data_IF_360510772556
#
_entry.id   IF_360510772556
#
_cell.length_a   1.000
_cell.length_b   1.000
_cell.length_c   1.000
_cell.angle_alpha   90.00
_cell.angle_beta   90.00
_cell.angle_gamma   90.00
#
_symmetry.space_group_name_H-M   'P 1'
#
loop_
_entity.id
_entity.type
_entity.pdbx_description
1 polymer ?
#
# COMPACT_ATOMS: atom_id res chain seq x y z
N UNK A 1 12.17 21.41 -13.62
CA UNK A 1 10.49 21.84 -13.64
C UNK A 1 9.93 20.82 -14.33
N UNK A 2 9.32 20.14 -13.71
CA UNK A 2 8.28 18.97 -14.81
C UNK A 2 6.80 19.80 -15.48
N UNK A 3 7.10 19.47 -16.40
CA UNK A 3 6.01 19.79 -17.67
C UNK A 3 4.93 20.23 -16.96
N UNK A 4 4.33 19.50 -16.31
CA UNK A 4 2.98 19.46 -15.48
C UNK A 4 2.95 21.05 -14.43
N UNK A 5 4.03 21.16 -13.84
CA UNK A 5 4.36 22.55 -13.22
C UNK A 5 4.12 23.70 -14.15
N UNK A 6 4.98 23.55 -15.11
CA UNK A 6 5.18 24.68 -16.24
C UNK A 6 4.15 24.60 -17.13
N UNK A 7 3.28 23.45 -17.36
CA UNK A 7 1.58 23.96 -18.10
C UNK A 7 1.00 24.12 -16.99
N UNK A 8 0.52 24.10 -15.82
CA UNK A 8 0.06 24.63 -14.72
C UNK A 8 0.18 26.41 -14.29
N UNK A 9 1.26 26.92 -14.29
CA UNK A 9 2.10 27.86 -14.17
C UNK A 9 1.44 29.28 -15.36
N UNK A 10 1.68 28.31 -16.50
CA UNK A 10 1.06 29.35 -17.41
C UNK A 10 -0.04 29.94 -17.40
N UNK A 11 -0.97 29.02 -16.36
CA UNK A 11 -2.47 29.34 -16.32
C UNK A 11 -2.79 30.26 -14.70
N UNK A 12 -1.81 30.62 -14.15
CA UNK A 12 -1.71 31.15 -13.01
C UNK A 12 -1.19 32.36 -13.20
N UNK A 13 -1.99 33.85 -12.30
CA UNK A 13 -1.66 35.26 -12.44
C UNK A 13 0.00 35.23 -11.78
N UNK A 14 1.07 35.76 -12.33
CA UNK A 14 2.39 36.11 -11.90
C UNK A 14 2.21 36.24 -10.70
N UNK A 15 1.86 36.80 -9.59
CA UNK A 15 1.54 36.74 -8.39
C UNK A 15 1.26 35.49 -7.54
N UNK A 16 0.73 34.77 -7.85
CA UNK A 16 0.67 33.25 -7.08
C UNK A 16 1.14 31.85 -7.56
N UNK A 17 2.10 32.14 -8.38
CA UNK A 17 3.27 31.23 -8.69
C UNK A 17 3.98 30.84 -7.64
N UNK A 18 4.60 31.48 -6.75
CA UNK A 18 4.78 31.08 -5.46
C UNK A 18 4.63 30.20 -4.38
N UNK A 19 3.24 30.43 -4.76
CA UNK A 19 1.81 30.18 -3.45
C UNK A 19 1.49 28.25 -4.54
N UNK A 20 1.32 28.65 -5.48
CA UNK A 20 1.13 27.37 -6.62
C UNK A 20 2.15 26.32 -6.46
N UNK A 21 3.48 26.53 -6.17
CA UNK A 21 4.63 25.54 -6.30
C UNK A 21 4.47 25.32 -4.56
N UNK A 22 4.55 25.77 -3.97
CA UNK A 22 4.39 25.32 -2.13
C UNK A 22 3.05 24.42 -2.24
N UNK A 23 2.06 24.63 -3.13
CA UNK A 23 1.15 23.85 -3.21
C UNK A 23 0.76 22.36 -3.64
N UNK A 24 1.87 22.54 -4.65
CA UNK A 24 1.61 21.42 -5.83
C UNK A 24 3.10 20.21 -4.56
N UNK A 25 4.15 21.25 -4.04
CA UNK A 25 4.82 20.40 -3.48
C UNK A 25 4.21 19.37 -2.17
N UNK A 26 3.71 20.48 -1.45
CA UNK A 26 2.67 19.84 -0.52
C UNK A 26 2.12 18.53 -0.83
N UNK A 27 1.27 18.75 -2.10
CA UNK A 27 0.15 17.93 -2.46
C UNK A 27 1.14 16.29 -2.63
N UNK A 28 2.30 16.86 -3.53
CA UNK A 28 3.26 15.73 -3.55
C UNK A 28 3.09 14.72 -2.13
N UNK A 29 4.06 15.61 -1.26
CA UNK A 29 4.32 14.82 -0.07
C UNK A 29 3.19 14.05 0.21
N UNK A 30 2.30 14.44 0.40
CA UNK A 30 0.70 14.50 1.47
C UNK A 30 0.24 12.87 0.46
N UNK A 31 0.61 13.31 -1.07
CA UNK A 31 -0.05 11.46 -1.68
C UNK A 31 0.67 10.78 -1.63
N UNK A 32 2.22 11.44 -1.52
CA UNK A 32 3.33 10.36 -1.12
C UNK A 32 2.89 9.56 -0.19
N UNK A 33 2.98 10.04 1.23
CA UNK A 33 2.69 9.49 2.48
C UNK A 33 1.56 9.02 2.63
N UNK A 34 0.42 9.24 2.02
CA UNK A 34 -1.19 8.58 2.14
C UNK A 34 -0.53 6.82 1.14
N UNK A 35 -0.10 6.89 -0.09
CA UNK A 35 -0.10 5.96 -0.53
C UNK A 35 0.78 4.91 0.07
N UNK A 36 1.84 5.12 0.66
CA UNK A 36 3.04 4.01 1.29
C UNK A 36 2.12 3.63 2.77
N UNK A 37 1.17 4.77 3.30
CA UNK A 37 0.32 4.37 4.29
C UNK A 37 -0.78 3.15 4.06
N UNK A 38 -1.62 3.14 3.16
CA UNK A 38 -2.49 2.50 2.40
C UNK A 38 -1.34 1.07 2.35
N UNK A 39 -0.55 0.99 1.38
CA UNK A 39 0.67 -0.23 1.16
C UNK A 39 0.48 -0.84 2.44
N UNK A 40 1.32 -0.41 3.61
CA UNK A 40 1.70 -1.01 4.61
C UNK A 40 0.24 -1.19 5.44
N UNK A 41 -0.25 -0.76 5.78
CA UNK A 41 -1.84 -1.38 6.41
C UNK A 41 -1.94 -2.70 5.56
N UNK A 42 -2.23 -2.77 4.16
CA UNK A 42 -2.81 -3.61 3.74
C UNK A 42 -1.77 -4.97 3.69
N UNK A 43 -0.31 -4.48 3.65
CA UNK A 43 0.75 -5.65 3.69
C UNK A 43 0.39 -6.27 5.48
N UNK A 44 0.48 -5.54 6.35
CA UNK A 44 -0.09 -5.96 7.80
C UNK A 44 -1.00 -6.97 7.90
N UNK A 45 -2.04 -6.30 7.39
CA UNK A 45 -3.54 -6.78 8.11
C UNK A 45 -3.44 -8.72 7.00
N UNK A 46 -3.01 -8.14 5.61
CA UNK A 46 -2.93 -9.46 5.13
C UNK A 46 -1.64 -10.65 5.98
N UNK A 47 -0.80 -10.29 6.17
CA UNK A 47 0.44 -10.90 6.95
C UNK A 47 0.17 -11.48 8.14
N UNK A 48 -1.21 -10.75 8.95
CA UNK A 48 -1.72 -10.95 10.11
C UNK A 48 -2.46 -12.45 9.78
N UNK A 49 -3.42 -12.10 9.02
CA UNK A 49 -4.73 -12.97 8.69
C UNK A 49 -3.65 -14.30 8.42
N UNK A 50 -2.76 -13.82 7.04
CA UNK A 50 -2.17 -15.37 6.66
C UNK A 50 -1.29 -16.02 7.61
N UNK A 51 -0.99 -15.27 9.03
CA UNK A 51 -0.31 -16.04 9.81
C UNK A 51 -0.77 -17.04 11.10
N UNK A 52 -2.48 -16.39 11.45
CA UNK A 52 -2.78 -16.51 11.92
C UNK A 52 -3.98 -18.12 10.99
N UNK A 53 -3.81 -18.06 9.85
CA UNK A 53 -4.12 -19.34 9.27
C UNK A 53 -3.01 -20.72 9.28
N UNK A 54 -1.67 -20.53 9.17
CA UNK A 54 -0.82 -20.57 9.38
C UNK A 54 -0.64 -21.45 10.62
N UNK A 55 -0.96 -20.58 11.70
CA UNK A 55 -0.80 -21.08 13.28
C UNK A 55 -2.08 -22.24 13.46
N UNK A 56 -3.38 -22.00 13.12
CA UNK A 56 -4.69 -22.39 13.27
C UNK A 56 -4.45 -24.11 12.47
N UNK A 57 -3.50 -24.03 11.14
CA UNK A 57 -3.74 -25.10 10.52
C UNK A 57 -2.99 -26.29 11.28
N UNK A 58 -1.48 -25.39 12.06
CA UNK A 58 -0.70 -26.49 12.51
C UNK A 58 -1.26 -26.94 14.10
N UNK A 59 -2.20 -26.28 14.88
CA UNK A 59 -2.41 -26.34 16.14
C UNK A 59 -3.96 -27.28 16.49
N UNK A 60 -5.02 -26.78 15.07
CA UNK A 60 -6.39 -27.01 15.60
C UNK A 60 -6.83 -27.94 14.37
N UNK A 61 -5.99 -28.50 13.25
CA UNK A 61 -7.02 -29.38 12.21
C UNK A 61 -6.19 -30.98 12.37
N UNK A 62 -5.16 -30.93 12.94
CA UNK A 62 -4.74 -31.94 13.23
C UNK A 62 -3.88 -32.17 14.11
N UNK A 63 -4.35 -33.27 15.15
CA UNK A 63 -4.21 -33.78 16.37
C UNK A 63 -2.36 -34.64 16.28
N UNK A 64 -2.10 -35.11 14.88
CA UNK A 64 -0.90 -35.63 14.72
C UNK A 64 0.20 -34.47 14.81
N UNK A 65 0.25 -33.53 14.21
CA UNK A 65 0.97 -32.10 14.13
C UNK A 65 0.99 -32.12 15.47
N UNK A 66 0.16 -31.41 16.55
CA UNK A 66 0.39 -31.02 17.24
C UNK A 66 1.16 -31.95 18.62
N UNK A 67 0.75 -33.12 18.56
CA UNK A 67 1.64 -34.33 19.46
C UNK A 67 3.18 -34.50 18.57
N UNK A 68 3.05 -34.25 17.80
CA UNK A 68 4.53 -34.03 16.98
C UNK A 68 5.45 -32.58 17.17
N UNK A 69 4.72 -31.52 17.44
CA UNK A 69 5.01 -30.47 18.02
C UNK A 69 5.66 -30.28 19.11
N UNK A 70 4.93 -31.11 20.19
CA UNK A 70 5.20 -31.38 21.64
C UNK A 70 6.39 -32.30 21.92
N UNK A 71 6.82 -32.63 20.73
CA UNK A 71 7.91 -33.95 20.56
C UNK A 71 9.44 -32.96 20.48
N UNK A 72 8.73 -31.72 19.41
CA UNK A 72 10.09 -30.86 18.70
C UNK A 72 10.96 -29.68 20.06
N UNK A 73 10.28 -29.82 20.86
CA UNK A 73 10.53 -29.06 22.44
C UNK A 73 10.79 -27.30 22.07
N UNK A 74 11.15 -26.67 22.64
CA UNK A 74 10.99 -25.43 22.95
C UNK A 74 11.48 -24.79 21.94
N UNK A 75 13.22 -25.14 21.06
CA UNK A 75 13.28 -24.71 20.05
C UNK A 75 13.12 -25.30 18.83
N UNK A 76 12.29 -26.13 18.72
CA UNK A 76 11.91 -26.56 17.43
C UNK A 76 10.37 -25.95 16.92
N UNK A 77 9.50 -25.42 18.29
CA UNK A 77 8.39 -24.84 17.90
C UNK A 77 8.95 -23.27 17.52
N UNK A 78 9.58 -22.29 18.26
CA UNK A 78 10.13 -21.40 17.85
C UNK A 78 10.97 -20.99 16.39
N UNK A 79 11.54 -22.16 16.05
CA UNK A 79 11.51 -22.15 14.40
C UNK A 79 10.52 -22.49 12.99
N UNK A 80 9.52 -23.38 13.98
CA UNK A 80 7.89 -23.29 13.04
C UNK A 80 7.30 -22.23 13.31
N UNK A 81 7.39 -21.38 13.95
CA UNK A 81 7.02 -20.05 13.96
C UNK A 81 7.45 -19.03 13.07
N UNK A 82 9.57 -18.85 13.04
CA UNK A 82 10.15 -18.36 12.43
C UNK A 82 9.63 -17.97 11.10
N UNK A 83 9.11 -19.93 10.82
CA UNK A 83 8.60 -20.35 9.16
C UNK A 83 7.33 -19.76 9.08
N UNK A 84 6.91 -19.90 10.07
CA UNK A 84 5.29 -19.30 9.32
C UNK A 84 4.94 -17.73 9.49
N UNK A 85 6.08 -16.99 9.95
CA UNK A 85 5.77 -15.89 10.30
C UNK A 85 6.87 -15.14 8.36
N UNK A 86 7.40 -15.72 8.10
CA UNK A 86 8.36 -15.84 7.04
C UNK A 86 7.29 -15.99 5.84
N UNK A 87 6.94 -17.06 6.01
CA UNK A 87 5.73 -17.49 4.81
C UNK A 87 4.85 -16.38 4.82
N UNK A 88 4.08 -16.45 6.00
CA UNK A 88 2.71 -15.28 5.77
C UNK A 88 3.14 -13.93 5.15
N UNK A 89 4.27 -13.45 5.54
CA UNK A 89 4.86 -12.41 5.20
C UNK A 89 5.32 -11.93 3.66
N UNK A 90 5.49 -13.41 3.04
CA UNK A 90 5.75 -13.41 1.14
C UNK A 90 4.20 -13.65 1.12
N UNK A 91 3.74 -14.34 1.58
CA UNK A 91 1.69 -14.37 0.74
C UNK A 91 1.61 -13.04 1.09
N UNK A 92 1.40 -12.52 2.02
CA UNK A 92 0.89 -10.69 2.30
C UNK A 92 1.84 -9.89 1.61
N UNK A 93 2.51 -9.64 1.36
CA UNK A 93 3.34 -8.75 0.22
C UNK A 93 2.72 -9.43 -1.15
N UNK A 94 2.51 -10.44 -1.66
CA UNK A 94 1.92 -10.97 -2.91
C UNK A 94 0.82 -10.03 -2.62
N UNK A 95 -0.16 -10.39 -2.02
CA UNK A 95 -1.48 -10.25 -1.86
C UNK A 95 -1.92 -8.49 -2.02
N UNK A 96 -0.64 -8.02 -1.39
CA UNK A 96 -0.50 -6.30 -1.14
C UNK A 96 -0.32 -6.20 -2.99
N UNK A 97 0.24 -6.62 -3.56
CA UNK A 97 0.96 -6.24 -4.88
C UNK A 97 -0.71 -6.24 -5.66
N UNK A 98 -1.59 -7.34 -5.40
CA UNK A 98 -2.86 -7.31 -6.11
C UNK A 98 -3.65 -6.36 -6.06
N UNK A 99 -3.58 -5.57 -4.25
CA UNK A 99 -4.44 -4.79 -4.21
C UNK A 99 -4.12 -3.33 -4.69
N UNK A 100 -2.62 -3.28 -4.89
CA UNK A 100 -2.20 -2.10 -5.32
C UNK A 100 -2.39 -1.96 -6.99
N UNK A 101 -2.62 -3.39 -7.74
CA UNK A 101 -2.91 -2.79 -8.78
C UNK A 101 -3.92 -2.95 -9.27
N UNK A 102 -5.03 -3.28 -8.61
CA UNK A 102 -6.37 -2.98 -8.25
C UNK A 102 -6.86 -1.45 -8.14
N UNK A 103 -6.03 -0.58 -7.31
CA UNK A 103 -6.04 0.61 -6.73
C UNK A 103 -5.51 1.67 -7.66
N UNK A 104 -4.08 1.18 -8.38
CA UNK A 104 -3.81 1.76 -10.08
C UNK A 104 -5.07 1.61 -10.94
N UNK A 105 -5.58 0.65 -11.16
CA UNK A 105 -6.76 0.70 -12.00
C UNK A 105 -7.53 1.06 -11.68
N UNK A 106 -8.75 1.37 -10.59
CA UNK A 106 -9.73 2.39 -10.11
C UNK A 106 -8.85 3.64 -10.56
N UNK A 107 -7.97 4.24 -9.80
CA UNK A 107 -7.59 5.31 -9.94
C UNK A 107 -7.00 5.88 -11.38
N UNK A 108 -6.42 4.83 -12.63
CA UNK A 108 -6.89 5.05 -14.44
C UNK A 108 -8.18 5.37 -14.98
N UNK A 109 -9.30 4.71 -14.39
CA UNK A 109 -10.06 4.95 -14.38
C UNK A 109 -11.11 5.69 -14.10
N UNK A 110 -10.51 6.46 -12.77
CA UNK A 110 -10.86 8.15 -12.43
C UNK A 110 -10.69 8.84 -12.98
N UNK A 111 -9.35 8.84 -13.38
CA UNK A 111 -8.37 9.98 -14.55
C UNK A 111 -9.18 9.85 -16.03
N UNK A 112 -9.95 9.19 -16.58
CA UNK A 112 -10.23 9.97 -17.35
C UNK A 112 -12.12 10.09 -17.49
N UNK A 113 -12.19 10.63 -16.27
CA UNK A 113 -13.39 11.34 -15.92
C UNK A 113 -13.05 12.46 -15.19
N UNK A 114 -11.93 13.07 -15.04
CA UNK A 114 -11.69 14.57 -14.95
C UNK A 114 -11.81 15.23 -16.21
N UNK A 115 -12.85 16.00 -16.01
CA UNK A 115 -12.79 17.13 -17.31
C UNK A 115 -11.82 18.07 -16.48
N UNK A 116 -11.11 18.78 -17.39
CA UNK A 116 -10.33 20.49 -17.11
C UNK A 116 -11.76 21.55 -17.52
N UNK A 117 -11.45 22.02 -16.67
CA UNK A 117 -12.58 23.84 -16.32
C UNK A 117 -11.35 24.17 -17.61
N UNK A 118 -12.10 25.35 -17.92
CA UNK A 118 -11.43 26.42 -19.05
C UNK A 118 -11.38 27.55 -18.58
N UNK A 119 -10.76 28.36 -18.26
CA UNK A 119 -9.89 29.41 -17.71
C UNK A 119 -10.14 30.74 -18.50
N UNK A 120 -11.46 31.29 -17.66
CA UNK A 120 -11.49 32.95 -18.63
C UNK A 120 -10.74 33.68 -18.05
N UNK A 121 -9.70 34.34 -19.18
CA UNK A 121 -8.97 35.46 -18.95
C UNK A 121 -9.25 36.75 -18.84
N UNK A 122 -9.83 37.40 -18.20
CA UNK A 122 -10.16 38.74 -18.12
C UNK A 122 -8.95 39.62 -18.32
N UNK A 123 -9.25 40.86 -19.23
CA UNK A 123 -8.02 41.53 -19.83
C UNK A 123 -7.41 42.61 -19.11
#
# INVERSE_FOLDING_TARGET
MSLIMTAGMNQLPQHLISHGTALSNTIRQVAGSIGTAILVTITTQQTTEHLSNYTNTLTTNNDFFSSQLSQLGNSGIVSLYAKAIKTSTIDGINDAFLFATLLGLVALLLSFFFRTPKINREK
#
